data_IF_561376647178
#
_entry.id   IF_561376647178
#
_cell.length_a   1.000
_cell.length_b   1.000
_cell.length_c   1.000
_cell.angle_alpha   90.00
_cell.angle_beta   90.00
_cell.angle_gamma   90.00
#
_symmetry.space_group_name_H-M   'P 1'
#
loop_
_entity.id
_entity.type
_entity.pdbx_description
1 polymer ?
#
# COMPACT_ATOMS: atom_id res chain seq x y z
N UNK A 1 -8.35 35.36 72.07
CA UNK A 1 -8.26 36.40 70.64
C UNK A 1 -6.78 35.83 70.52
N UNK A 2 -7.01 35.42 69.25
CA UNK A 2 -6.07 35.87 68.03
C UNK A 2 -4.62 36.72 68.46
N UNK A 3 -3.56 36.53 67.64
CA UNK A 3 -3.26 36.19 66.29
C UNK A 3 -1.45 36.07 66.23
N UNK A 4 -1.09 34.88 65.76
CA UNK A 4 0.31 35.07 65.14
C UNK A 4 0.58 34.25 64.12
N UNK A 5 0.64 34.87 62.66
CA UNK A 5 0.73 34.45 61.81
C UNK A 5 2.21 33.99 61.55
N UNK A 6 2.63 32.98 61.06
CA UNK A 6 3.95 32.30 60.93
C UNK A 6 3.96 32.40 59.57
N UNK A 7 5.34 32.91 59.55
CA UNK A 7 6.22 32.99 58.05
C UNK A 7 7.52 33.26 58.10
N UNK A 8 8.33 31.90 57.43
CA UNK A 8 9.28 31.99 57.33
C UNK A 8 10.40 31.18 58.15
N UNK A 9 11.03 30.18 57.73
CA UNK A 9 12.52 30.05 57.27
C UNK A 9 12.45 27.89 57.37
N UNK A 10 13.30 28.23 56.14
CA UNK A 10 13.68 27.35 55.46
C UNK A 10 14.70 26.53 55.53
N UNK A 11 14.76 25.38 55.10
CA UNK A 11 16.23 24.59 54.86
C UNK A 11 16.20 23.05 55.34
N UNK A 12 16.44 22.15 54.79
CA UNK A 12 16.94 20.72 55.22
C UNK A 12 16.21 19.89 55.99
N UNK A 13 15.74 18.29 55.43
CA UNK A 13 17.04 17.39 55.12
C UNK A 13 16.28 16.18 54.22
N UNK A 14 17.25 15.78 53.83
CA UNK A 14 17.17 14.23 52.80
C UNK A 14 16.56 13.20 52.95
N UNK A 15 15.99 12.46 52.46
CA UNK A 15 16.53 11.53 51.59
C UNK A 15 15.14 10.62 50.49
N UNK A 16 15.89 9.32 49.71
CA UNK A 16 15.05 8.85 48.24
C UNK A 16 14.34 7.56 48.91
N UNK A 17 13.78 7.69 48.44
CA UNK A 17 12.39 6.21 48.25
C UNK A 17 12.41 5.96 46.94
N UNK A 18 12.57 5.20 46.16
CA UNK A 18 12.68 4.49 44.61
C UNK A 18 11.13 4.48 44.11
N UNK A 19 11.13 5.11 43.45
CA UNK A 19 9.86 4.61 42.77
C UNK A 19 10.20 4.64 41.03
N UNK A 20 10.51 3.79 41.02
CA UNK A 20 10.69 3.23 39.09
C UNK A 20 9.17 2.70 38.95
N UNK A 21 8.36 3.25 38.02
CA UNK A 21 7.37 2.84 37.25
C UNK A 21 7.24 3.80 35.88
N UNK A 22 7.68 3.42 34.39
CA UNK A 22 7.10 3.56 33.50
C UNK A 22 6.66 5.24 32.54
N UNK A 23 7.86 5.53 32.37
CA UNK A 23 8.17 6.41 31.99
C UNK A 23 7.58 6.14 30.42
N UNK A 24 6.55 7.14 29.32
CA UNK A 24 5.84 6.51 28.29
C UNK A 24 6.79 7.72 27.31
N UNK A 25 7.61 7.64 26.72
CA UNK A 25 8.85 8.31 25.62
C UNK A 25 7.71 7.91 24.80
N UNK A 26 6.87 9.00 24.06
CA UNK A 26 5.97 9.09 23.05
C UNK A 26 6.83 9.85 22.16
N UNK A 27 7.99 9.76 21.46
CA UNK A 27 8.86 10.77 20.28
C UNK A 27 7.43 11.48 19.52
N UNK A 28 7.62 12.84 19.88
CA UNK A 28 6.58 13.26 19.45
C UNK A 28 7.23 14.62 18.38
N UNK A 29 7.02 14.57 17.27
CA UNK A 29 7.97 15.49 16.20
C UNK A 29 7.65 17.00 17.22
N UNK A 30 8.89 17.60 17.53
CA UNK A 30 8.93 18.90 17.58
C UNK A 30 9.40 19.56 16.08
N UNK A 31 8.35 20.33 15.85
CA UNK A 31 8.78 21.28 14.75
C UNK A 31 10.06 22.26 14.84
N UNK A 32 11.02 22.15 14.11
CA UNK A 32 12.34 23.19 14.00
C UNK A 32 11.85 24.23 13.88
N UNK A 33 12.25 25.45 15.02
CA UNK A 33 12.50 26.72 15.40
C UNK A 33 12.71 27.62 14.07
N UNK A 34 12.00 28.68 13.87
CA UNK A 34 12.11 29.33 12.55
C UNK A 34 13.79 29.67 12.51
N UNK A 35 14.31 30.25 13.45
CA UNK A 35 16.37 30.17 13.23
C UNK A 35 16.64 28.91 12.85
N UNK A 36 16.35 27.83 13.06
CA UNK A 36 17.13 26.58 13.04
C UNK A 36 16.67 25.99 11.11
N UNK A 37 15.53 26.31 10.94
CA UNK A 37 14.97 26.58 9.38
C UNK A 37 15.54 27.09 8.59
N UNK A 38 15.69 28.27 8.92
CA UNK A 38 16.54 29.52 8.46
C UNK A 38 18.11 29.04 7.99
N UNK A 39 19.02 28.83 9.51
CA UNK A 39 20.21 28.28 9.18
C UNK A 39 19.83 27.21 8.40
N UNK A 40 19.53 26.05 8.54
CA UNK A 40 19.41 25.08 7.56
C UNK A 40 18.50 25.17 5.74
N UNK A 41 18.11 25.97 5.49
CA UNK A 41 17.86 26.82 4.29
C UNK A 41 18.60 27.41 3.67
N UNK A 42 19.43 28.13 3.89
CA UNK A 42 20.82 28.57 3.66
C UNK A 42 21.92 27.72 3.42
N UNK A 43 22.27 26.41 4.21
CA UNK A 43 22.70 25.17 4.53
C UNK A 43 22.79 24.35 3.32
N UNK A 44 21.35 24.26 3.28
CA UNK A 44 20.57 23.76 2.11
C UNK A 44 20.62 24.32 0.81
N UNK A 45 20.60 25.61 0.49
CA UNK A 45 21.04 26.25 -0.68
C UNK A 45 22.34 26.45 -0.99
N UNK A 46 23.24 26.79 -0.20
CA UNK A 46 24.79 26.32 -0.42
C UNK A 46 24.88 25.02 -0.88
N UNK A 47 24.54 23.77 -0.35
CA UNK A 47 24.72 22.51 -0.72
C UNK A 47 23.98 22.48 -2.07
N UNK A 48 22.87 23.16 -2.92
CA UNK A 48 21.84 22.62 -3.70
C UNK A 48 23.34 23.41 -5.15
N UNK A 49 23.78 25.10 -4.24
CA UNK A 49 24.60 25.22 -5.02
C UNK A 49 25.61 24.45 -5.72
N UNK A 50 26.13 24.59 -4.61
CA UNK A 50 27.43 23.58 -4.68
C UNK A 50 27.23 22.19 -5.87
N UNK A 51 25.66 21.33 -5.32
CA UNK A 51 25.92 20.84 -6.46
C UNK A 51 25.69 20.48 -7.90
N UNK A 52 24.81 21.93 -8.35
CA UNK A 52 24.20 22.44 -9.49
C UNK A 52 26.06 22.46 -10.12
N UNK A 53 27.20 23.16 -10.03
CA UNK A 53 28.29 23.20 -10.51
C UNK A 53 28.76 21.73 -10.55
N UNK A 54 28.32 20.51 -9.43
CA UNK A 54 28.59 19.40 -10.56
C UNK A 54 28.22 18.74 -12.04
N UNK A 55 26.93 18.98 -12.13
CA UNK A 55 26.25 18.44 -13.39
C UNK A 55 26.33 19.06 -14.40
N UNK A 56 27.55 20.13 -14.55
CA UNK A 56 28.24 20.66 -15.80
C UNK A 56 29.10 20.56 -16.16
N UNK A 57 30.17 19.68 -15.39
CA UNK A 57 31.19 19.35 -15.65
C UNK A 57 31.23 17.68 -16.17
N UNK A 58 32.03 17.35 -17.17
CA UNK A 58 31.91 16.02 -17.65
C UNK A 58 32.95 15.31 -16.86
N UNK A 59 33.34 15.70 -15.71
CA UNK A 59 34.19 14.98 -14.78
C UNK A 59 33.87 14.48 -13.69
N UNK A 60 31.87 14.50 -14.03
CA UNK A 60 31.40 14.01 -12.36
C UNK A 60 31.46 12.87 -11.97
N UNK A 61 31.67 11.82 -12.96
CA UNK A 61 32.33 10.63 -11.72
C UNK A 61 33.42 10.36 -11.16
N UNK A 62 34.63 11.55 -11.45
CA UNK A 62 35.87 11.11 -10.87
C UNK A 62 35.81 12.42 -9.69
N UNK A 63 34.90 13.14 -9.51
CA UNK A 63 34.42 13.78 -8.59
C UNK A 63 33.47 13.69 -7.70
N UNK A 64 32.46 12.68 -7.83
CA UNK A 64 31.58 11.74 -6.63
C UNK A 64 32.57 10.59 -6.49
N UNK A 65 33.60 9.86 -6.79
CA UNK A 65 34.12 9.23 -6.17
C UNK A 65 35.27 9.87 -5.33
N UNK A 66 35.64 10.85 -5.69
CA UNK A 66 36.73 11.91 -5.06
C UNK A 66 35.67 12.39 -3.47
N UNK A 67 34.71 12.70 -3.92
CA UNK A 67 33.86 13.54 -2.36
C UNK A 67 33.23 12.31 -1.52
N UNK A 68 32.99 10.82 -2.58
CA UNK A 68 32.18 9.83 -1.23
C UNK A 68 33.76 9.29 -0.72
N UNK A 69 35.07 9.75 -0.99
CA UNK A 69 36.04 9.76 0.00
C UNK A 69 35.90 10.56 1.06
N UNK A 70 35.55 11.92 0.41
CA UNK A 70 35.83 12.89 1.41
C UNK A 70 34.72 12.38 3.00
N UNK A 71 33.74 12.07 2.06
CA UNK A 71 32.49 12.06 3.22
C UNK A 71 32.44 10.90 4.21
N UNK A 72 33.33 10.17 3.71
CA UNK A 72 34.12 9.08 4.97
C UNK A 72 34.84 9.16 5.73
N UNK A 73 35.23 10.46 5.79
CA UNK A 73 35.83 10.98 7.02
C UNK A 73 34.63 12.46 7.97
N UNK A 74 34.21 12.92 7.22
CA UNK A 74 33.24 13.49 7.98
C UNK A 74 32.19 12.77 9.30
N UNK A 75 32.74 12.49 10.57
CA UNK A 75 32.43 11.76 11.87
C UNK A 75 31.01 12.99 11.64
N UNK A 76 29.76 12.81 11.27
CA UNK A 76 28.24 13.45 11.63
C UNK A 76 27.92 13.56 13.12
N UNK A 77 28.43 14.20 14.00
CA UNK A 77 28.08 14.19 15.02
C UNK A 77 26.42 14.46 15.33
N UNK A 78 25.75 13.89 15.08
CA UNK A 78 24.22 13.39 15.22
C UNK A 78 24.01 12.93 16.47
N UNK A 79 23.47 13.59 17.14
CA UNK A 79 23.20 12.80 18.57
C UNK A 79 21.83 11.63 18.52
N UNK A 80 21.85 11.66 17.12
CA UNK A 80 20.74 9.94 17.50
C UNK A 80 21.34 9.25 15.82
N UNK A 81 21.98 8.32 16.31
CA UNK A 81 22.14 6.95 15.25
C UNK A 81 21.05 6.80 14.79
N UNK A 82 20.48 6.99 13.84
CA UNK A 82 19.50 6.37 13.20
C UNK A 82 20.10 5.32 12.09
N UNK A 83 19.95 4.02 13.02
CA UNK A 83 20.33 2.76 12.55
C UNK A 83 19.59 2.02 11.18
N UNK A 84 20.36 2.57 9.76
CA UNK A 84 19.44 2.34 8.84
C UNK A 84 19.97 0.30 8.70
N UNK A 85 18.84 -0.30 8.79
CA UNK A 85 19.38 -1.74 8.95
C UNK A 85 20.14 -1.81 7.64
N UNK A 86 21.23 -3.11 7.98
CA UNK A 86 21.74 -3.50 6.26
C UNK A 86 21.00 -3.90 5.56
N UNK A 87 20.08 -4.09 5.57
CA UNK A 87 19.13 -4.91 4.80
C UNK A 87 18.19 -4.21 3.39
N UNK A 88 18.83 -2.60 3.90
CA UNK A 88 18.42 -1.51 3.09
C UNK A 88 19.71 -0.73 2.13
N UNK A 89 20.65 -1.18 2.85
CA UNK A 89 22.01 -0.67 2.23
C UNK A 89 22.68 -2.08 1.07
N UNK A 90 22.26 -3.05 1.56
CA UNK A 90 22.18 -4.16 0.26
C UNK A 90 21.16 -4.34 -0.90
N UNK A 91 20.38 -3.36 -1.05
CA UNK A 91 19.45 -3.19 -2.17
C UNK A 91 20.51 -2.49 -3.45
N UNK A 92 22.06 -3.00 -3.02
CA UNK A 92 23.23 -3.24 -4.57
C UNK A 92 22.12 -4.14 -6.13
N UNK A 93 21.18 -4.36 -6.14
CA UNK A 93 20.32 -4.68 -7.06
C UNK A 93 19.96 -3.29 -7.94
N UNK A 94 21.44 -2.74 -8.68
CA UNK A 94 21.21 -2.21 -10.05
C UNK A 94 19.79 -2.54 -10.80
N UNK A 95 18.95 -2.46 -10.66
CA UNK A 95 17.65 -2.64 -11.55
C UNK A 95 17.66 -1.89 -12.52
N UNK A 96 17.96 -2.29 -13.68
CA UNK A 96 18.30 -1.63 -14.82
C UNK A 96 17.10 -1.03 -14.87
N UNK A 97 16.97 0.15 -14.94
CA UNK A 97 15.68 1.01 -15.69
C UNK A 97 14.68 0.84 -16.80
N UNK A 98 15.68 0.07 -17.86
CA UNK A 98 15.21 -0.99 -18.86
C UNK A 98 14.36 -1.96 -18.61
N UNK A 99 14.82 -2.88 -17.51
CA UNK A 99 14.35 -4.11 -17.10
C UNK A 99 12.46 -3.42 -15.78
N UNK A 100 12.83 -2.20 -15.93
CA UNK A 100 11.26 -1.24 -15.58
C UNK A 100 10.35 -1.33 -16.96
N UNK A 101 11.26 -0.71 -18.04
CA UNK A 101 10.34 -0.73 -19.39
C UNK A 101 9.66 -2.02 -19.69
N UNK A 102 10.12 -3.31 -19.76
CA UNK A 102 9.86 -4.45 -20.44
C UNK A 102 9.02 -4.99 -19.23
N UNK A 103 8.97 -4.98 -18.13
CA UNK A 103 8.35 -5.42 -17.05
C UNK A 103 6.38 -4.76 -17.25
N UNK A 104 6.15 -4.00 -17.51
CA UNK A 104 5.23 -3.42 -18.38
C UNK A 104 4.63 -4.02 -19.58
N UNK A 105 5.77 -4.66 -20.23
CA UNK A 105 5.36 -5.18 -21.86
C UNK A 105 4.98 -6.16 -21.92
N UNK A 106 5.38 -7.20 -21.11
CA UNK A 106 5.54 -8.33 -21.27
C UNK A 106 4.42 -9.07 -19.97
N UNK A 107 2.79 -9.09 -20.60
CA UNK A 107 1.70 -9.54 -20.64
C UNK A 107 0.35 -8.43 -20.82
N UNK A 108 0.41 -8.04 -22.23
CA UNK A 108 -1.04 -7.20 -22.94
C UNK A 108 -1.83 -8.53 -23.93
N UNK A 109 -1.49 -9.30 -23.41
CA UNK A 109 -2.55 -10.54 -23.88
C UNK A 109 -3.54 -9.93 -22.49
N UNK A 110 -4.08 -8.39 -22.64
CA UNK A 110 -5.15 -8.45 -21.47
C UNK A 110 -6.45 -9.47 -21.72
N UNK A 111 -5.73 -10.81 -20.76
CA UNK A 111 -6.90 -12.01 -20.29
C UNK A 111 -7.94 -11.05 -19.89
N UNK A 112 -8.80 -10.92 -20.45
CA UNK A 112 -10.07 -10.01 -20.28
C UNK A 112 -11.39 -11.41 -19.40
N UNK A 113 -10.68 -11.72 -18.60
CA UNK A 113 -11.20 -12.47 -17.17
C UNK A 113 -12.11 -12.00 -16.52
N UNK A 114 -13.47 -13.10 -16.86
CA UNK A 114 -14.38 -12.50 -15.99
C UNK A 114 -13.98 -11.67 -14.67
N UNK A 115 -14.69 -10.79 -14.02
CA UNK A 115 -14.60 -10.49 -12.44
C UNK A 115 -15.66 -10.48 -11.74
N UNK A 116 -15.15 -11.14 -10.08
CA UNK A 116 -16.46 -11.14 -9.54
C UNK A 116 -16.39 -10.48 -8.35
N UNK A 117 -17.08 -9.75 -8.28
CA UNK A 117 -17.17 -8.92 -7.30
C UNK A 117 -18.46 -9.40 -5.90
N UNK A 118 -17.58 -9.16 -4.62
CA UNK A 118 -17.97 -9.88 -3.62
C UNK A 118 -17.78 -9.36 -2.18
N UNK A 119 -18.58 -9.04 -1.28
CA UNK A 119 -18.19 -8.63 0.08
C UNK A 119 -18.08 -9.87 0.99
N UNK A 120 -17.34 -9.80 2.11
CA UNK A 120 -16.92 -10.43 2.88
C UNK A 120 -17.96 -10.15 4.23
N UNK A 121 -19.18 -9.70 3.94
CA UNK A 121 -20.60 -9.69 4.74
C UNK A 121 -21.50 -10.46 4.09
N UNK A 122 -21.02 -11.28 2.78
CA UNK A 122 -22.17 -12.05 3.00
C UNK A 122 -22.13 -13.13 3.17
N UNK A 123 -22.99 -14.49 3.05
CA UNK A 123 -22.59 -15.74 3.71
C UNK A 123 -21.63 -16.78 3.32
N UNK A 124 -20.92 -17.16 3.94
CA UNK A 124 -19.87 -18.16 4.08
C UNK A 124 -19.86 -18.87 3.08
N UNK A 125 -20.86 -20.14 3.00
CA UNK A 125 -21.46 -21.11 1.87
C UNK A 125 -21.54 -19.95 0.73
N UNK A 126 -21.80 -18.72 0.17
CA UNK A 126 -22.10 -18.22 -0.88
C UNK A 126 -20.67 -17.90 -1.55
N UNK A 127 -19.80 -17.35 -0.43
CA UNK A 127 -18.63 -16.84 -1.23
C UNK A 127 -17.75 -17.84 -1.68
N UNK A 128 -17.79 -18.94 -0.68
CA UNK A 128 -17.04 -20.54 -0.77
C UNK A 128 -17.26 -20.86 -2.81
N UNK A 129 -18.72 -21.27 -3.06
CA UNK A 129 -19.51 -21.51 -3.85
C UNK A 129 -18.82 -20.27 -5.34
N UNK A 130 -18.86 -19.32 -4.89
CA UNK A 130 -18.44 -17.97 -5.73
C UNK A 130 -16.84 -18.51 -6.16
N UNK A 131 -16.17 -18.70 -5.24
CA UNK A 131 -14.75 -18.69 -4.79
C UNK A 131 -14.33 -20.31 -6.10
N UNK A 132 -15.23 -21.16 -5.58
CA UNK A 132 -14.95 -22.44 -6.77
C UNK A 132 -15.62 -22.24 -8.02
N UNK A 133 -16.40 -21.22 -8.25
CA UNK A 133 -16.54 -21.18 -9.55
C UNK A 133 -15.74 -20.24 -10.62
N UNK A 134 -15.05 -19.36 -10.04
CA UNK A 134 -13.85 -18.50 -10.16
C UNK A 134 -13.11 -19.14 -9.98
N UNK A 135 -12.37 -20.31 -9.45
CA UNK A 135 -10.71 -20.93 -10.02
C UNK A 135 -11.25 -21.70 -11.45
N UNK A 136 -12.76 -22.25 -11.31
CA UNK A 136 -12.82 -23.03 -12.60
C UNK A 136 -12.43 -22.57 -13.69
N UNK A 137 -13.11 -20.69 -13.91
CA UNK A 137 -12.97 -20.39 -14.84
C UNK A 137 -11.60 -19.15 -14.97
N UNK A 138 -11.01 -19.25 -13.87
CA UNK A 138 -9.84 -18.50 -14.07
C UNK A 138 -10.05 -17.02 -13.74
N UNK A 139 -11.19 -16.56 -12.74
CA UNK A 139 -11.40 -15.58 -12.89
C UNK A 139 -11.12 -14.98 -11.34
N UNK A 140 -10.72 -13.63 -11.42
CA UNK A 140 -10.26 -12.77 -10.19
C UNK A 140 -11.77 -12.37 -9.42
N UNK A 141 -11.43 -12.98 -8.08
CA UNK A 141 -12.47 -12.43 -7.51
C UNK A 141 -12.23 -11.09 -6.48
N UNK A 142 -13.06 -9.83 -6.51
CA UNK A 142 -12.44 -8.35 -6.44
C UNK A 142 -13.14 -8.33 -5.02
N UNK A 143 -12.70 -7.91 -3.69
CA UNK A 143 -13.13 -7.36 -2.56
C UNK A 143 -12.86 -6.04 -2.79
N UNK A 144 -14.12 -5.02 -2.00
CA UNK A 144 -14.10 -3.60 -2.43
C UNK A 144 -12.91 -3.22 -1.20
N UNK A 145 -12.80 -3.93 -0.16
CA UNK A 145 -12.11 -3.46 1.19
C UNK A 145 -11.71 -4.56 1.79
N UNK A 146 -11.15 -4.01 3.26
CA UNK A 146 -11.23 -4.97 4.67
C UNK A 146 -12.79 -4.49 4.64
N UNK A 147 -13.31 -5.91 5.84
CA UNK A 147 -14.30 -5.87 6.01
C UNK A 147 -14.54 -5.09 7.34
N UNK A 148 -13.28 -5.23 8.23
CA UNK A 148 -13.34 -4.40 9.54
C UNK A 148 -11.77 -3.87 9.83
N UNK A 149 -11.16 -4.83 9.89
CA UNK A 149 -9.61 -4.48 10.35
C UNK A 149 -9.00 -5.85 9.22
N UNK A 150 -7.70 -5.10 8.83
CA UNK A 150 -6.21 -6.17 8.37
C UNK A 150 -7.00 -7.56 8.83
N UNK A 151 -6.24 -7.74 9.93
CA UNK A 151 -6.66 -8.94 10.98
C UNK A 151 -7.56 -9.66 10.53
N UNK A 152 -8.67 -9.11 10.99
CA UNK A 152 -10.29 -9.63 10.97
C UNK A 152 -10.57 -10.08 9.80
N UNK A 153 -9.89 -9.73 8.44
CA UNK A 153 -10.22 -9.99 7.21
C UNK A 153 -9.56 -10.67 6.75
N UNK A 154 -8.36 -11.33 7.17
CA UNK A 154 -7.21 -12.12 7.13
C UNK A 154 -7.82 -13.20 7.91
N UNK A 155 -8.16 -13.19 9.13
CA UNK A 155 -8.74 -14.38 9.72
C UNK A 155 -9.98 -14.50 9.04
N UNK A 156 -10.94 -14.64 8.76
CA UNK A 156 -11.98 -14.33 7.52
C UNK A 156 -11.82 -15.42 6.25
N UNK A 157 -11.27 -14.63 5.74
CA UNK A 157 -10.14 -15.27 4.47
C UNK A 157 -9.45 -16.74 4.83
N UNK A 158 -8.69 -16.42 6.14
CA UNK A 158 -8.07 -18.35 6.29
C UNK A 158 -9.00 -19.30 6.75
N UNK A 159 -10.06 -18.40 7.85
CA UNK A 159 -11.05 -19.82 7.87
C UNK A 159 -12.13 -20.22 7.18
N UNK A 160 -12.27 -19.67 5.94
CA UNK A 160 -12.90 -20.03 4.15
C UNK A 160 -11.85 -20.70 4.14
N UNK A 161 -10.59 -20.78 4.51
CA UNK A 161 -9.62 -22.08 3.23
C UNK A 161 -9.26 -21.49 2.06
N UNK A 162 -9.59 -19.85 2.00
CA UNK A 162 -9.33 -19.47 0.88
C UNK A 162 -7.94 -18.68 0.63
N UNK A 163 -6.92 -19.22 0.25
CA UNK A 163 -5.40 -18.55 0.41
C UNK A 163 -5.29 -17.88 -0.90
N UNK A 164 -6.04 -18.54 -1.91
CA UNK A 164 -5.90 -17.99 -3.18
C UNK A 164 -7.42 -17.26 -4.09
N UNK A 165 -6.92 -16.23 -4.78
CA UNK A 165 -7.60 -16.11 -5.67
C UNK A 165 -8.47 -14.93 -5.30
N UNK A 166 -8.35 -14.31 -4.46
CA UNK A 166 -8.96 -12.69 -3.89
C UNK A 166 -8.05 -11.62 -3.88
N UNK A 167 -8.76 -10.69 -4.34
CA UNK A 167 -7.54 -9.15 -4.99
C UNK A 167 -8.48 -8.28 -4.74
N UNK A 168 -8.13 -7.29 -3.69
CA UNK A 168 -8.20 -6.43 -2.66
C UNK A 168 -8.37 -5.12 -3.78
N UNK A 169 -9.29 -4.28 -4.48
CA UNK A 169 -9.07 -3.02 -4.99
C UNK A 169 -10.45 -2.13 -4.91
N UNK A 170 -10.94 -1.36 -4.00
CA UNK A 170 -11.58 -0.31 -4.16
C UNK A 170 -11.76 0.42 -5.54
N UNK A 171 -10.97 0.52 -6.85
CA UNK A 171 -11.28 1.13 -7.27
C UNK A 171 -11.99 0.52 -8.59
N UNK A 172 -12.04 -0.52 -8.81
CA UNK A 172 -12.61 -1.45 -9.39
C UNK A 172 -14.47 -1.44 -9.09
N UNK A 173 -14.44 -1.40 -8.16
CA UNK A 173 -16.17 -1.04 -7.34
C UNK A 173 -16.26 0.17 -8.01
N UNK A 174 -15.76 1.35 -8.12
CA UNK A 174 -15.90 2.74 -8.91
C UNK A 174 -16.10 2.27 -10.23
N UNK A 175 -15.00 2.12 -10.98
CA UNK A 175 -14.69 1.70 -12.05
C UNK A 175 -15.95 1.34 -12.63
N UNK A 176 -16.36 -0.24 -12.29
CA UNK A 176 -17.55 -0.51 -12.80
C UNK A 176 -19.19 -0.19 -12.17
N UNK A 177 -19.17 1.14 -11.13
CA UNK A 177 -20.22 1.59 -10.95
C UNK A 177 -21.23 0.22 -9.81
N UNK A 178 -20.47 -0.77 -9.45
CA UNK A 178 -20.93 -1.86 -8.27
C UNK A 178 -21.14 -1.00 -7.16
N UNK A 179 -22.58 -1.43 -6.78
CA UNK A 179 -23.78 -1.01 -5.86
C UNK A 179 -23.85 -2.13 -4.91
N UNK A 180 -24.17 -3.37 -5.63
CA UNK A 180 -24.64 -4.58 -5.18
C UNK A 180 -23.45 -5.56 -5.75
N UNK A 181 -23.75 -6.05 -4.30
CA UNK A 181 -22.29 -7.93 -4.73
C UNK A 181 -23.66 -9.13 -4.41
N UNK A 182 -23.17 -9.74 -4.88
CA UNK A 182 -22.42 -10.81 -5.54
C UNK A 182 -22.98 -9.88 -7.27
N UNK A 183 -21.97 -9.27 -7.75
CA UNK A 183 -21.64 -8.98 -8.97
C UNK A 183 -20.83 -9.46 -9.89
N UNK A 184 -21.03 -9.81 -11.46
CA UNK A 184 -20.09 -10.66 -12.42
C UNK A 184 -19.85 -9.22 -13.94
N UNK A 185 -18.49 -9.35 -14.25
CA UNK A 185 -18.18 -8.10 -14.94
C UNK A 185 -17.07 -9.18 -15.86
N UNK A 186 -17.85 -8.90 -17.28
CA UNK A 186 -16.84 -9.94 -18.45
C UNK A 186 -16.38 -8.07 -18.82
N UNK A 187 -15.25 -7.77 -19.12
CA UNK A 187 -14.83 -6.89 -19.78
C UNK A 187 -14.58 -7.13 -21.37
N UNK A 188 -15.54 -6.22 -22.36
CA UNK A 188 -15.37 -6.49 -23.81
C UNK A 188 -14.26 -6.12 -24.45
N UNK A 189 -14.22 -4.45 -23.86
CA UNK A 189 -13.12 -3.87 -24.45
C UNK A 189 -12.74 -2.41 -22.94
N UNK A 190 -12.01 -1.51 -23.82
CA UNK A 190 -12.04 -0.54 -22.51
C UNK A 190 -13.31 0.37 -21.84
N UNK A 191 -13.90 0.89 -22.71
CA UNK A 191 -15.25 1.22 -22.19
C UNK A 191 -16.38 0.32 -22.62
N UNK A 192 -16.47 -0.72 -22.66
CA UNK A 192 -17.38 -2.28 -22.97
C UNK A 192 -17.22 -3.46 -22.13
N UNK A 193 -18.75 -3.42 -21.17
CA UNK A 193 -18.13 -4.83 -20.33
C UNK A 193 -19.88 -5.18 -20.22
N UNK A 194 -19.56 -5.86 -20.15
CA UNK A 194 -21.19 -6.91 -19.30
C UNK A 194 -21.06 -6.96 -18.08
N UNK A 195 -22.36 -6.56 -17.16
CA UNK A 195 -22.92 -6.61 -15.78
C UNK A 195 -23.56 -7.69 -15.51
N UNK A 196 -23.78 -8.34 -14.61
CA UNK A 196 -24.66 -8.69 -13.60
C UNK A 196 -24.56 -8.92 -12.21
N UNK A 197 -26.12 -8.63 -11.74
CA UNK A 197 -25.76 -7.89 -10.34
C UNK A 197 -26.84 -9.04 -9.79
N UNK A 198 -26.87 -9.66 -8.22
CA UNK A 198 -27.99 -10.48 -7.57
C UNK A 198 -27.31 -11.57 -7.74
N UNK A 199 -28.17 -12.54 -7.06
CA UNK A 199 -27.92 -14.13 -7.19
C UNK A 199 -28.15 -14.87 -8.15
N UNK A 200 -27.38 -14.72 -8.96
CA UNK A 200 -27.07 -15.62 -10.25
C UNK A 200 -25.75 -15.83 -10.56
N UNK A 201 -25.73 -16.93 -10.92
CA UNK A 201 -24.29 -18.07 -11.36
C UNK A 201 -24.05 -16.99 -12.60
N UNK A 202 -22.45 -17.35 -12.48
CA UNK A 202 -21.73 -17.02 -13.64
C UNK A 202 -22.43 -18.00 -15.41
N UNK A 203 -22.29 -19.17 -15.08
CA UNK A 203 -23.20 -19.88 -16.27
C UNK A 203 -23.95 -19.18 -16.76
N UNK A 204 -25.36 -19.04 -15.47
CA UNK A 204 -26.85 -18.48 -16.16
C UNK A 204 -26.34 -16.91 -16.75
N UNK A 205 -25.34 -15.83 -16.37
CA UNK A 205 -25.00 -15.08 -16.57
C UNK A 205 -24.08 -15.13 -18.62
N UNK A 206 -23.56 -15.64 -18.53
CA UNK A 206 -23.00 -16.23 -19.41
C UNK A 206 -23.74 -16.90 -20.42
N UNK A 207 -24.97 -17.98 -20.60
CA UNK A 207 -26.08 -18.02 -20.81
C UNK A 207 -27.28 -17.21 -21.55
N UNK A 208 -27.49 -16.36 -20.77
CA UNK A 208 -28.08 -14.83 -20.91
C UNK A 208 -27.67 -13.90 -22.29
N UNK A 209 -26.32 -14.00 -22.03
CA UNK A 209 -25.45 -12.96 -23.28
C UNK A 209 -25.40 -13.87 -24.18
N UNK A 210 -25.26 -15.08 -24.29
CA UNK A 210 -25.29 -16.12 -25.84
C UNK A 210 -26.79 -15.39 -26.24
N UNK A 211 -27.92 -15.50 -25.34
CA UNK A 211 -29.15 -15.00 -25.81
C UNK A 211 -30.06 -13.93 -26.53
N UNK A 212 -28.88 -12.75 -25.75
CA UNK A 212 -29.61 -11.42 -25.73
C UNK A 212 -28.28 -10.47 -26.54
N UNK A 213 -27.09 -11.01 -26.60
CA UNK A 213 -26.10 -10.62 -26.59
C UNK A 213 -25.71 -9.70 -28.43
N UNK A 214 -24.63 -9.05 -28.51
CA UNK A 214 -24.18 -9.12 -29.85
C UNK A 214 -22.75 -9.93 -30.31
N UNK A 215 -22.83 -10.30 -31.47
CA UNK A 215 -21.75 -11.55 -32.07
C UNK A 215 -20.51 -11.33 -31.26
N UNK A 216 -20.58 -10.01 -30.77
CA UNK A 216 -18.85 -10.03 -30.09
C UNK A 216 -18.98 -10.88 -28.54
N UNK A 217 -19.91 -10.50 -28.55
CA UNK A 217 -20.00 -10.51 -26.63
C UNK A 217 -20.70 -11.88 -26.79
N UNK A 218 -21.17 -12.23 -27.74
CA UNK A 218 -21.79 -13.86 -27.83
C UNK A 218 -20.18 -14.75 -27.82
N UNK A 219 -19.60 -14.41 -28.79
CA UNK A 219 -18.26 -14.90 -28.52
C UNK A 219 -17.21 -14.73 -27.57
N UNK A 220 -17.52 -13.81 -26.78
CA UNK A 220 -16.30 -13.53 -25.61
C UNK A 220 -17.22 -14.88 -24.58
N UNK A 221 -18.58 -14.71 -24.53
CA UNK A 221 -19.42 -15.46 -23.51
C UNK A 221 -19.04 -17.50 -24.04
N UNK A 222 -19.45 -17.31 -24.84
CA UNK A 222 -18.83 -18.58 -25.72
C UNK A 222 -17.45 -19.51 -24.38
N UNK A 223 -16.69 -18.39 -24.96
CA UNK A 223 -15.12 -18.92 -24.80
C UNK A 223 -14.88 -18.99 -23.28
N UNK A 224 -15.82 -18.27 -22.77
CA UNK A 224 -15.69 -18.44 -20.89
C UNK A 224 -16.63 -19.74 -20.50
N UNK A 225 -17.81 -19.93 -21.20
CA UNK A 225 -18.62 -21.07 -20.88
C UNK A 225 -18.25 -22.51 -21.19
N UNK A 226 -17.16 -22.05 -22.01
CA UNK A 226 -16.26 -23.82 -22.12
C UNK A 226 -15.55 -24.41 -21.83
N UNK A 227 -15.44 -22.75 -20.42
CA UNK A 227 -14.26 -23.38 -19.18
C UNK A 227 -14.84 -24.09 -17.88
N UNK A 228 -16.32 -24.03 -17.77
CA UNK A 228 -17.65 -24.13 -16.89
C UNK A 228 -18.10 -25.24 -17.83
#
# INVERSE_FOLDING_TARGET
MRSFLTVVIMILFTEVLAGSAFDRDHDYYQEPSKEELMQKQEEIANLFSKASGLRENNDFDQNLQKERRNLKKITISSSHEYQIPDKFLSLKKEVPLAKLGNSVETTRKVDRSPLIFVSLSMPQEELKLLLHEANRVGSAIVLRGFYKDLKSTLAKIKELKLEEGFMIDPTLFNQYAIKQVPAFIIPVDNDHYLKASGSVSLKYFLDLVIRVGTKDEVSIAKRWLAKI
#
